data_IF_466030613406
#
_entry.id   IF_466030613406
#
_cell.length_a   1.000
_cell.length_b   1.000
_cell.length_c   1.000
_cell.angle_alpha   90.00
_cell.angle_beta   90.00
_cell.angle_gamma   90.00
#
_symmetry.space_group_name_H-M   'P 1'
#
loop_
_entity.id
_entity.type
_entity.pdbx_description
1 polymer ?
#
# COMPACT_ATOMS: atom_id res chain seq x y z
N UNK A 1 -21.21 -3.71 -8.01
CA UNK A 1 -19.50 -3.49 -7.79
C UNK A 1 -19.43 -2.75 -9.17
N UNK A 2 -18.88 -1.57 -9.72
CA UNK A 2 -18.52 -1.50 -11.12
C UNK A 2 -17.43 -2.32 -11.38
N UNK A 3 -17.48 -2.91 -12.77
CA UNK A 3 -16.76 -3.90 -12.85
C UNK A 3 -15.41 -3.69 -13.48
N UNK A 4 -14.96 -2.61 -14.06
CA UNK A 4 -13.69 -1.56 -14.48
C UNK A 4 -12.86 -1.71 -12.97
N UNK A 5 -13.60 -1.30 -11.73
CA UNK A 5 -13.00 -1.13 -10.15
C UNK A 5 -12.44 -2.15 -9.73
N UNK A 6 -13.11 -3.55 -9.86
CA UNK A 6 -12.88 -4.59 -9.45
C UNK A 6 -11.82 -5.56 -10.24
N UNK A 7 -11.83 -5.33 -11.28
CA UNK A 7 -10.76 -5.74 -12.22
C UNK A 7 -9.23 -4.97 -12.17
N UNK A 8 -9.32 -3.70 -11.72
CA UNK A 8 -8.19 -2.61 -11.61
C UNK A 8 -8.17 -3.07 -10.38
N UNK A 9 -8.69 -3.53 -8.85
CA UNK A 9 -8.28 -3.79 -7.97
C UNK A 9 -7.60 -5.14 -7.22
N UNK A 10 -7.95 -6.15 -8.34
CA UNK A 10 -7.21 -7.60 -8.57
C UNK A 10 -6.10 -7.19 -9.51
N UNK A 11 -6.06 -6.38 -10.26
CA UNK A 11 -4.58 -6.45 -11.17
C UNK A 11 -3.63 -5.85 -10.74
N UNK A 12 -3.88 -4.61 -10.21
CA UNK A 12 -2.70 -3.96 -8.98
C UNK A 12 -2.41 -4.64 -7.76
N UNK A 13 -3.62 -5.17 -7.18
CA UNK A 13 -3.06 -6.06 -5.60
C UNK A 13 -2.60 -7.09 -6.19
N UNK A 14 -2.58 -8.01 -7.36
CA UNK A 14 -1.82 -9.42 -7.52
C UNK A 14 -0.45 -8.59 -8.34
N UNK A 15 -0.07 -7.55 -8.99
CA UNK A 15 0.87 -7.12 -9.41
C UNK A 15 2.07 -6.93 -8.37
N UNK A 16 0.97 -6.26 -7.27
CA UNK A 16 1.91 -5.79 -6.36
C UNK A 16 2.69 -6.96 -4.99
N UNK A 17 1.71 -7.77 -5.01
CA UNK A 17 1.72 -8.82 -3.98
C UNK A 17 3.07 -10.22 -5.10
N UNK A 18 2.90 -9.98 -6.07
CA UNK A 18 3.91 -10.90 -6.87
C UNK A 18 4.86 -9.89 -7.23
N UNK A 19 5.27 -8.61 -7.00
CA UNK A 19 6.58 -7.87 -6.67
C UNK A 19 6.91 -8.28 -5.02
N UNK A 20 6.39 -8.33 -4.42
CA UNK A 20 6.66 -8.34 -3.10
C UNK A 20 7.41 -9.69 -2.31
N UNK A 21 7.01 -10.48 -3.36
CA UNK A 21 7.28 -12.30 -3.21
C UNK A 21 8.70 -12.03 -4.03
N UNK A 22 8.97 -11.63 -5.20
CA UNK A 22 9.79 -11.89 -5.70
C UNK A 22 10.89 -10.64 -5.03
N UNK A 23 10.55 -9.47 -4.46
CA UNK A 23 11.86 -9.40 -3.36
C UNK A 23 12.32 -9.50 -2.24
N UNK A 24 11.05 -10.51 -1.57
CA UNK A 24 11.65 -10.86 -0.55
C UNK A 24 12.27 -12.30 -0.67
N UNK A 25 11.85 -12.98 -1.76
CA UNK A 25 12.52 -14.18 -2.66
C UNK A 25 13.98 -13.87 -2.75
N UNK A 26 14.08 -12.59 -3.46
CA UNK A 26 15.56 -12.08 -3.84
C UNK A 26 16.72 -12.11 -2.41
N UNK A 27 15.58 -11.32 -1.50
CA UNK A 27 16.48 -11.28 -0.16
C UNK A 27 16.58 -11.76 0.54
N UNK A 28 15.95 -13.13 1.20
CA UNK A 28 15.81 -13.83 1.91
C UNK A 28 15.77 -15.31 0.71
N UNK A 29 15.86 -15.77 0.03
CA UNK A 29 15.81 -17.05 -0.38
C UNK A 29 14.70 -17.80 -0.72
N UNK A 30 13.91 -17.86 -2.12
CA UNK A 30 12.66 -18.22 -2.04
C UNK A 30 12.20 -19.66 -1.41
N UNK A 31 13.27 -20.59 -0.92
CA UNK A 31 12.37 -21.51 -0.51
C UNK A 31 12.69 -21.14 1.51
N UNK A 32 13.03 -20.27 1.87
CA UNK A 32 12.78 -20.01 3.38
C UNK A 32 11.58 -19.33 3.68
N UNK A 33 10.82 -18.74 1.96
CA UNK A 33 9.71 -18.21 2.61
C UNK A 33 8.32 -18.83 3.39
N UNK A 34 8.03 -18.43 4.12
CA UNK A 34 7.02 -18.95 5.04
C UNK A 34 5.84 -18.96 4.26
N UNK A 35 4.71 -20.17 4.61
CA UNK A 35 3.04 -20.09 4.00
C UNK A 35 2.74 -18.81 4.35
N UNK A 36 2.42 -18.18 5.36
CA UNK A 36 1.82 -17.14 5.76
C UNK A 36 2.25 -16.21 5.01
N UNK A 37 3.59 -15.49 4.51
CA UNK A 37 4.10 -14.62 4.00
C UNK A 37 3.08 -14.46 2.64
N UNK A 38 3.17 -15.81 1.95
CA UNK A 38 2.16 -15.64 0.39
C UNK A 38 0.58 -15.25 1.02
N UNK A 39 0.09 -15.59 1.98
CA UNK A 39 -1.49 -15.56 2.39
C UNK A 39 -1.49 -14.04 2.71
N UNK A 40 -0.63 -13.65 3.41
CA UNK A 40 -0.19 -11.99 3.69
C UNK A 40 -0.68 -11.03 2.50
N UNK A 41 0.44 -11.41 1.02
CA UNK A 41 0.16 -11.24 -0.65
C UNK A 41 -1.08 -11.02 -0.88
N UNK A 42 -2.43 -12.39 -0.25
CA UNK A 42 -3.33 -11.93 -1.31
C UNK A 42 -4.51 -10.91 -0.58
N UNK A 43 -4.09 -10.33 0.80
CA UNK A 43 -4.81 -9.43 1.03
C UNK A 43 -4.84 -8.23 0.42
N UNK A 44 -3.30 -7.66 0.01
CA UNK A 44 -3.41 -6.87 -1.21
C UNK A 44 -4.51 -6.59 -2.14
N UNK A 45 -5.18 -7.80 -2.81
CA UNK A 45 -6.52 -7.33 -3.43
C UNK A 45 -7.24 -6.68 -2.40
N UNK A 46 -8.19 -7.04 -1.62
CA UNK A 46 -9.11 -6.43 -1.14
C UNK A 46 -8.68 -5.38 -0.75
N UNK A 47 -7.34 -4.79 0.04
CA UNK A 47 -7.04 -3.61 0.68
C UNK A 47 -6.67 -2.57 -0.64
N UNK A 48 -6.65 -2.89 -2.20
CA UNK A 48 -6.94 -1.97 -3.23
C UNK A 48 -8.33 -1.31 -3.21
N UNK A 49 -9.37 -1.54 -2.80
CA UNK A 49 -10.27 -1.27 -2.59
C UNK A 49 -10.08 0.29 -2.21
N UNK A 50 -9.55 0.04 -1.01
CA UNK A 50 -9.35 1.79 -0.75
C UNK A 50 -8.63 3.02 -1.41
N UNK A 51 -7.93 2.61 -2.09
CA UNK A 51 -7.33 3.70 -3.15
C UNK A 51 -8.05 3.88 -3.83
N UNK A 52 -8.99 2.93 -5.00
CA UNK A 52 -9.88 3.43 -6.08
C UNK A 52 -11.17 3.82 -5.23
N UNK A 53 -11.40 4.13 -3.88
CA UNK A 53 -12.77 4.98 -3.49
C UNK A 53 -12.01 6.53 -3.34
N UNK A 54 -11.00 6.34 -2.44
CA UNK A 54 -9.92 7.43 -1.83
C UNK A 54 -9.55 8.48 -2.78
N UNK A 55 -8.77 7.77 -3.52
CA UNK A 55 -7.42 8.69 -4.60
C UNK A 55 -8.62 9.61 -5.87
N UNK A 56 -9.53 9.01 -6.30
CA UNK A 56 -10.47 9.49 -7.40
C UNK A 56 -11.30 11.09 -6.52
N UNK A 57 -11.57 10.53 -5.26
CA UNK A 57 -11.84 11.54 -4.22
C UNK A 57 -11.04 13.04 -4.12
N UNK A 58 -9.94 12.55 -3.38
CA UNK A 58 -8.74 13.27 -2.94
C UNK A 58 -8.37 14.09 -4.30
N UNK A 59 -8.04 13.22 -5.38
CA UNK A 59 -8.17 14.48 -6.73
C UNK A 59 -8.78 15.16 -6.89
N UNK A 60 -10.31 15.51 -6.65
CA UNK A 60 -10.67 16.43 -6.62
C UNK A 60 -11.15 17.49 -5.67
N UNK A 61 -10.51 17.10 -4.60
CA UNK A 61 -10.94 17.70 -3.10
C UNK A 61 -9.82 19.25 -3.49
N UNK A 62 -10.28 20.55 -3.21
CA UNK A 62 -9.58 21.42 -3.15
C UNK A 62 -8.20 21.54 -1.66
N UNK A 63 -9.20 21.90 -0.67
CA UNK A 63 -8.77 21.66 0.62
C UNK A 63 -7.68 20.31 0.51
N UNK A 64 -5.87 21.10 1.04
CA UNK A 64 -4.98 20.37 1.09
C UNK A 64 -4.56 19.31 1.90
N UNK A 65 -5.03 19.79 3.05
CA UNK A 65 -5.06 18.52 4.18
C UNK A 65 -5.74 17.93 4.34
N UNK A 66 -7.10 17.51 4.13
CA UNK A 66 -8.37 16.62 3.46
C UNK A 66 -7.90 16.21 2.09
N UNK A 67 -7.53 16.64 1.18
CA UNK A 67 -7.14 15.97 0.89
C UNK A 67 -5.63 14.91 0.67
N UNK A 68 -4.62 15.32 1.52
CA UNK A 68 -3.61 14.73 1.92
C UNK A 68 -4.07 13.45 2.71
N UNK A 69 -4.84 13.32 3.73
CA UNK A 69 -5.77 12.57 4.70
C UNK A 69 -6.61 11.25 3.59
N UNK A 70 -7.24 12.18 2.16
CA UNK A 70 -7.98 10.69 1.62
C UNK A 70 -6.81 9.91 0.86
N UNK A 71 -5.36 10.82 0.49
CA UNK A 71 -4.41 10.08 0.00
C UNK A 71 -3.65 9.43 1.04
N UNK A 72 -3.37 9.26 2.47
CA UNK A 72 -2.77 8.64 3.19
C UNK A 72 -3.67 7.70 3.37
N UNK A 73 -4.97 7.84 3.89
CA UNK A 73 -5.87 6.88 3.59
C UNK A 73 -6.36 5.49 2.65
N UNK A 74 -6.07 6.05 1.28
CA UNK A 74 -5.89 4.78 0.48
C UNK A 74 -4.60 4.01 0.52
N UNK A 75 -3.30 4.78 0.85
CA UNK A 75 -2.13 3.94 0.87
C UNK A 75 -2.12 3.45 2.46
N UNK A 76 -2.55 4.06 3.30
CA UNK A 76 -2.38 3.20 4.77
C UNK A 76 -2.58 1.05 4.84
N UNK A 77 -4.00 0.78 4.27
CA UNK A 77 -3.71 -0.49 4.02
C UNK A 77 -2.74 -1.05 2.97
N UNK A 78 -2.92 -1.36 2.24
CA UNK A 78 -2.28 -1.97 1.07
C UNK A 78 -0.35 -1.62 1.51
N UNK A 79 0.08 -0.38 1.72
CA UNK A 79 1.11 -0.03 2.35
C UNK A 79 1.39 -0.72 3.65
N UNK A 80 0.59 -0.94 4.76
CA UNK A 80 1.29 -1.57 5.75
C UNK A 80 1.23 -3.30 5.73
N UNK A 81 0.27 -3.93 4.90
CA UNK A 81 0.45 -5.32 4.08
C UNK A 81 1.77 -5.43 3.39
N UNK A 82 2.08 -4.92 2.76
CA UNK A 82 3.76 -4.44 1.97
C UNK A 82 4.64 -4.65 3.12
N UNK A 83 4.46 -3.68 3.77
CA UNK A 83 5.64 -3.61 5.01
C UNK A 83 6.16 -4.32 5.65
N UNK A 84 5.14 -4.81 6.67
CA UNK A 84 4.89 -5.38 7.59
C UNK A 84 5.37 -6.76 7.53
N UNK A 85 4.35 -7.30 6.68
CA UNK A 85 4.78 -8.82 6.01
C UNK A 85 5.97 -8.74 5.32
N UNK A 86 7.18 -7.97 5.02
CA UNK A 86 8.48 -8.08 4.71
C UNK A 86 9.18 -7.31 5.81
N UNK A 87 8.82 -6.86 6.78
CA UNK A 87 10.01 -6.49 7.79
C UNK A 87 9.89 -7.42 8.75
N UNK A 88 8.84 -8.52 9.17
CA UNK A 88 8.69 -10.01 10.32
C UNK A 88 9.58 -10.78 10.03
N UNK A 89 10.05 -10.58 8.30
CA UNK A 89 10.83 -11.86 7.73
C UNK A 89 12.16 -11.45 8.62
N UNK A 90 12.76 -10.65 8.81
CA UNK A 90 13.98 -9.85 9.28
C UNK A 90 14.71 -10.23 10.52
N UNK A 91 15.15 -11.31 10.84
CA UNK A 91 15.61 -11.65 12.16
C UNK A 91 15.87 -10.21 13.09
N UNK A 92 16.32 -9.02 12.88
CA UNK A 92 16.53 -8.20 13.65
C UNK A 92 15.14 -7.46 13.51
N UNK A 93 13.88 -7.59 13.60
CA UNK A 93 12.27 -7.07 13.61
C UNK A 93 12.38 -6.46 14.59
N UNK A 94 12.27 -5.08 14.24
CA UNK A 94 11.81 -4.32 15.11
C UNK A 94 10.61 -3.67 15.03
N UNK A 95 9.27 -4.07 15.43
CA UNK A 95 7.99 -3.39 15.42
C UNK A 95 7.31 -1.94 15.65
N UNK A 96 8.31 -1.11 16.53
CA UNK A 96 8.63 0.32 16.83
C UNK A 96 8.84 1.13 15.65
N UNK A 97 10.17 0.86 15.64
CA UNK A 97 10.77 1.31 13.93
C UNK A 97 10.28 0.81 12.78
N UNK A 98 9.34 -0.27 12.22
CA UNK A 98 8.80 -0.68 11.24
C UNK A 98 6.99 -0.17 11.20
N UNK A 99 6.86 0.26 12.69
CA UNK A 99 5.41 0.85 12.13
C UNK A 99 5.66 2.73 11.99
N UNK A 100 6.80 3.23 13.36
CA UNK A 100 7.61 4.77 12.52
C UNK A 100 7.16 4.66 11.34
N UNK A 101 8.81 3.98 10.52
CA UNK A 101 8.70 3.72 9.04
C UNK A 101 7.38 3.93 8.23
N UNK A 102 6.53 3.09 8.39
CA UNK A 102 5.12 2.60 7.98
C UNK A 102 4.50 4.41 7.75
N UNK A 103 4.55 4.91 9.04
CA UNK A 103 3.65 6.18 9.37
C UNK A 103 4.31 6.96 8.53
N UNK A 104 5.93 7.12 8.60
CA UNK A 104 6.86 8.26 7.75
C UNK A 104 6.21 8.03 6.20
N UNK A 105 6.29 7.30 5.86
CA UNK A 105 5.81 6.66 4.64
C UNK A 105 4.72 7.31 4.22
N UNK A 106 3.49 6.76 5.02
CA UNK A 106 2.49 7.09 4.61
C UNK A 106 1.76 8.64 4.33
N UNK A 107 2.58 9.24 5.30
CA UNK A 107 2.45 10.65 5.60
C UNK A 107 3.30 11.27 3.99
N UNK A 108 4.52 10.51 3.73
CA UNK A 108 5.45 11.27 2.82
C UNK A 108 4.49 11.12 1.51
N UNK A 109 3.49 9.91 0.96
CA UNK A 109 2.84 9.22 -0.29
C UNK A 109 1.89 10.59 -0.12
N UNK A 110 0.81 10.74 1.24
CA UNK A 110 -0.06 11.94 1.30
C UNK A 110 0.27 12.71 0.87
N UNK A 111 1.63 13.42 1.75
CA UNK A 111 1.68 15.30 0.73
C UNK A 111 2.15 15.27 0.08
N UNK A 112 3.33 14.26 -0.68
CA UNK A 112 3.38 14.99 -2.55
C UNK A 112 2.29 14.00 -3.24
N UNK A 113 1.35 13.04 -2.98
CA UNK A 113 0.29 13.04 -4.28
C UNK A 113 -0.20 14.30 -4.00
N UNK A 114 -0.89 14.37 -2.72
CA UNK A 114 -2.05 15.81 -2.74
C UNK A 114 -1.15 17.23 -2.78
N UNK A 115 0.31 16.95 -3.50
CA UNK A 115 0.84 18.04 -3.92
C UNK A 115 0.98 18.35 -5.58
N UNK A 116 1.18 17.06 -6.01
CA UNK A 116 1.17 16.82 -7.47
C UNK A 116 -0.20 16.62 -7.92
N UNK A 117 -1.60 15.97 -7.12
CA UNK A 117 -2.86 15.94 -7.98
C UNK A 117 -3.77 17.16 -7.34
N UNK A 118 -3.16 18.17 -7.43
CA UNK A 118 -4.00 19.47 -6.99
C UNK A 118 -4.85 19.61 -7.87
N UNK A 119 -6.10 19.83 -7.54
CA UNK A 119 -6.90 20.15 -8.47
C UNK A 119 -6.81 21.66 -9.42
N UNK A 120 -6.49 21.34 -11.02
CA UNK A 120 -6.30 22.82 -11.60
C UNK A 120 -8.16 23.52 -11.78
N UNK A 121 -8.08 24.39 -11.43
CA UNK A 121 -9.16 24.83 -11.14
C UNK A 121 -9.64 24.98 -13.01
#
# INVERSE_FOLDING_TARGET
MNSMLLRTALITGIVIGALNIVFAGLQYGFGTLPVWFYLAQLLLIPAMILPMRFFPQAAMTRDFARRAAMFGLGWAVPYAIYKFAGDVLNPNFNPAASLISYLVMVLVFAVLFATIRKPQN
#
